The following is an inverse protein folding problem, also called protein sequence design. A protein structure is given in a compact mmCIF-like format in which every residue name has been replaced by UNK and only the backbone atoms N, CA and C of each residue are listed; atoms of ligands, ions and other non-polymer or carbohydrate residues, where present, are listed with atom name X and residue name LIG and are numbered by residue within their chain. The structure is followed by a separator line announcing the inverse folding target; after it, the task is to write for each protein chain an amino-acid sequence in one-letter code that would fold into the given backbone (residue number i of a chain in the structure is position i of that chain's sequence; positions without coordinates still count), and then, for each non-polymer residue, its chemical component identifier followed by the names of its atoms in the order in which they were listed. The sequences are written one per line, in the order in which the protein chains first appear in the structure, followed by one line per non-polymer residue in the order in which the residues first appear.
data_IF_867314581697
#
_entry.id   IF_867314581697
#
_cell.length_a   1.000
_cell.length_b   1.000
_cell.length_c   1.000
_cell.angle_alpha   90.00
_cell.angle_beta   90.00
_cell.angle_gamma   90.00
#
_symmetry.space_group_name_H-M   'P 1'
#
loop_
_entity.id
_entity.type
_entity.pdbx_description
1 polymer ?
#
# COMPACT_ATOMS: atom_id res chain seq x y z
N UNK A 1 -21.80 20.62 -68.70
CA UNK A 1 -22.16 20.78 -67.88
C UNK A 1 -20.96 20.28 -66.69
N UNK A 2 -20.61 20.70 -66.08
CA UNK A 2 -19.36 20.18 -64.85
C UNK A 2 -20.16 19.52 -63.88
N UNK A 3 -20.15 18.66 -62.57
CA UNK A 3 -20.51 18.25 -61.75
C UNK A 3 -19.96 18.90 -60.74
N UNK A 4 -20.92 19.61 -59.29
CA UNK A 4 -20.04 19.85 -58.80
C UNK A 4 -19.09 19.14 -57.31
N UNK A 5 -18.01 20.00 -56.96
CA UNK A 5 -17.15 19.08 -56.22
C UNK A 5 -17.85 18.59 -54.99
N UNK A 6 -17.86 16.88 -54.76
CA UNK A 6 -18.60 16.37 -53.44
C UNK A 6 -17.71 17.40 -52.31
N UNK A 7 -18.75 16.92 -50.96
CA UNK A 7 -18.22 17.77 -50.07
C UNK A 7 -17.20 17.01 -49.43
N UNK A 8 -15.95 17.13 -48.87
CA UNK A 8 -15.12 16.43 -47.97
C UNK A 8 -16.03 15.59 -46.63
N UNK A 9 -15.35 14.48 -46.58
CA UNK A 9 -16.29 13.41 -45.48
C UNK A 9 -16.26 14.09 -44.26
N UNK A 10 -17.15 14.25 -43.42
CA UNK A 10 -16.92 14.63 -41.65
C UNK A 10 -15.45 14.08 -41.42
N UNK A 11 -15.11 14.76 -40.70
CA UNK A 11 -13.43 14.53 -40.00
C UNK A 11 -14.19 14.09 -38.88
N UNK A 12 -14.09 12.78 -38.41
CA UNK A 12 -14.79 11.66 -37.66
C UNK A 12 -13.47 12.44 -36.07
N UNK A 13 -13.95 12.90 -35.59
CA UNK A 13 -13.21 13.43 -34.40
C UNK A 13 -12.90 12.36 -33.26
N UNK A 14 -11.91 11.60 -33.58
CA UNK A 14 -11.50 10.70 -32.73
C UNK A 14 -11.25 11.51 -31.73
N UNK A 15 -12.51 10.56 -30.83
CA UNK A 15 -12.46 10.84 -29.16
C UNK A 15 -11.03 10.16 -29.18
N UNK A 16 -10.07 10.89 -28.32
CA UNK A 16 -9.26 9.97 -28.13
C UNK A 16 -9.55 9.70 -26.84
N UNK A 17 -9.81 8.21 -26.95
CA UNK A 17 -10.69 7.48 -25.52
C UNK A 17 -8.96 7.48 -25.07
N UNK A 18 -9.07 7.84 -23.63
CA UNK A 18 -7.85 8.09 -22.82
C UNK A 18 -7.49 6.83 -22.90
N UNK A 19 -6.14 6.20 -23.46
CA UNK A 19 -5.54 4.82 -23.32
C UNK A 19 -5.27 5.06 -21.92
N UNK A 20 -5.79 4.14 -21.33
CA UNK A 20 -4.91 4.06 -19.74
C UNK A 20 -3.52 3.83 -19.84
N UNK A 21 -2.65 5.02 -18.96
CA UNK A 21 -1.76 5.23 -19.01
C UNK A 21 -1.09 3.97 -18.65
N UNK A 22 0.12 3.87 -19.19
CA UNK A 22 1.40 2.58 -18.15
C UNK A 22 0.61 2.50 -16.56
N UNK A 23 0.21 1.50 -16.16
CA UNK A 23 -0.51 1.53 -14.67
C UNK A 23 0.59 2.18 -13.28
N UNK A 24 0.41 3.33 -13.13
CA UNK A 24 1.10 4.39 -12.97
C UNK A 24 1.38 3.70 -10.99
N UNK A 25 0.80 2.35 -11.09
CA UNK A 25 1.29 2.02 -9.32
C UNK A 25 0.48 1.82 -8.75
N UNK A 26 -0.50 2.76 -8.67
CA UNK A 26 -1.85 2.40 -7.80
C UNK A 26 -2.19 1.46 -7.53
N UNK A 27 -2.34 0.52 -8.09
CA UNK A 27 -2.93 -0.97 -7.30
C UNK A 27 -2.12 -1.75 -6.03
N UNK A 28 -0.43 -1.33 -6.44
CA UNK A 28 0.07 -1.65 -5.00
C UNK A 28 0.08 -1.07 -3.89
N UNK A 29 -0.52 0.24 -3.85
CA UNK A 29 -1.02 1.09 -2.85
C UNK A 29 -2.61 0.60 -2.61
N UNK A 30 -3.22 0.26 -3.27
CA UNK A 30 -4.47 -0.06 -2.83
C UNK A 30 -4.78 -1.05 -2.50
N UNK A 31 -3.58 -2.41 -2.64
CA UNK A 31 -3.56 -3.60 -1.99
C UNK A 31 -3.20 -3.08 -0.54
N UNK A 32 -2.77 -2.39 0.17
CA UNK A 32 -2.94 -1.92 1.41
C UNK A 32 -3.68 -1.55 1.69
N UNK A 33 -4.98 -1.17 1.39
CA UNK A 33 -5.86 -0.92 1.74
C UNK A 33 -7.35 -2.11 2.37
N UNK A 34 -6.38 -3.37 1.90
CA UNK A 34 -6.81 -5.15 2.34
C UNK A 34 -6.85 -4.69 3.95
N UNK A 35 -6.23 -4.15 4.39
CA UNK A 35 -5.84 -4.18 6.29
C UNK A 35 -7.61 -4.06 6.51
N UNK A 36 -8.47 -2.96 5.72
CA UNK A 36 -10.15 -3.12 6.21
C UNK A 36 -10.80 -3.88 6.34
N UNK A 37 -10.39 -5.19 5.36
CA UNK A 37 -10.85 -6.74 5.29
C UNK A 37 -11.35 -7.53 5.93
N UNK A 38 -10.15 -7.43 6.98
CA UNK A 38 -10.04 -8.76 8.04
C UNK A 38 -10.01 -8.85 9.11
N UNK A 39 -10.08 -9.47 10.11
CA UNK A 39 -9.93 -9.47 11.87
C UNK A 39 -8.86 -8.45 12.07
N UNK A 40 -8.17 -7.79 12.98
CA UNK A 40 -7.08 -7.30 12.98
C UNK A 40 -6.16 -7.83 13.28
N UNK A 41 -4.53 -7.34 13.06
CA UNK A 41 -3.68 -8.42 12.58
C UNK A 41 -3.59 -9.29 11.49
N UNK A 42 -5.13 -10.10 11.40
CA UNK A 42 -4.53 -10.62 10.24
C UNK A 42 -4.76 -9.78 8.89
N UNK A 43 -5.62 -8.59 8.84
CA UNK A 43 -5.30 -7.67 7.90
C UNK A 43 -4.19 -7.07 7.75
N UNK A 44 -3.81 -6.64 8.51
CA UNK A 44 -2.31 -5.99 8.41
C UNK A 44 -1.60 -6.81 7.50
N UNK A 45 -1.01 -7.89 8.26
CA UNK A 45 -0.31 -9.18 7.18
C UNK A 45 -0.77 -9.21 5.99
N UNK A 46 -1.74 -9.55 5.53
CA UNK A 46 -2.84 -9.58 4.55
C UNK A 46 -2.18 -8.65 3.53
N UNK A 47 -2.38 -7.36 3.77
CA UNK A 47 -2.22 -5.57 3.37
C UNK A 47 -0.72 -5.70 3.41
N UNK A 48 0.04 -5.91 3.81
CA UNK A 48 1.82 -6.34 3.35
C UNK A 48 1.89 -7.06 2.50
N UNK A 49 1.67 -8.48 2.97
CA UNK A 49 1.74 -9.08 1.83
C UNK A 49 1.52 -8.78 0.21
N UNK A 50 0.47 -8.38 -0.01
CA UNK A 50 -0.76 -8.29 -1.08
C UNK A 50 0.29 -6.53 -0.96
N UNK A 51 0.65 -5.60 -0.70
CA UNK A 51 1.45 -4.54 -1.49
C UNK A 51 2.86 -4.89 -1.62
N UNK A 52 3.62 -6.12 -0.81
CA UNK A 52 5.18 -6.63 -1.51
C UNK A 52 4.73 -7.46 -2.43
N UNK A 53 4.00 -8.35 -2.61
CA UNK A 53 4.21 -8.93 -4.25
C UNK A 53 3.90 -8.37 -5.16
N UNK A 54 2.71 -7.36 -5.34
CA UNK A 54 2.23 -6.40 -6.72
C UNK A 54 3.12 -5.30 -6.85
N UNK A 55 3.68 -4.69 -6.03
CA UNK A 55 4.70 -3.93 -5.77
C UNK A 55 5.91 -4.31 -6.36
N UNK A 56 6.51 -5.88 -5.98
CA UNK A 56 7.49 -6.17 -6.56
C UNK A 56 6.85 -6.88 -7.83
N UNK A 57 6.06 -7.56 -8.65
CA UNK A 57 5.67 -7.66 -9.77
C UNK A 57 5.61 -6.37 -10.92
N UNK A 58 5.24 -5.28 -10.09
CA UNK A 58 5.43 -4.06 -10.99
C UNK A 58 6.84 -3.60 -11.30
N UNK A 59 7.68 -4.24 -10.42
CA UNK A 59 8.85 -3.64 -10.90
C UNK A 59 9.48 -4.04 -12.31
N UNK A 60 8.99 -5.03 -12.78
CA UNK A 60 9.64 -5.16 -14.40
C UNK A 60 9.19 -4.45 -15.43
N UNK A 61 7.76 -3.39 -14.80
CA UNK A 61 7.02 -2.84 -15.87
C UNK A 61 7.56 -1.41 -16.20
N UNK A 62 8.38 -0.77 -15.59
CA UNK A 62 9.70 0.19 -15.80
C UNK A 62 8.81 1.16 -15.55
N UNK A 63 9.66 2.42 -15.59
CA UNK A 63 8.93 4.07 -15.52
C UNK A 63 8.31 4.13 -13.78
N UNK A 64 7.86 4.98 -13.83
CA UNK A 64 6.53 5.07 -12.68
C UNK A 64 6.32 4.26 -12.24
N UNK A 65 5.89 3.15 -12.95
CA UNK A 65 4.73 2.20 -12.78
C UNK A 65 5.94 1.02 -11.10
N UNK A 66 7.00 0.94 -12.02
CA UNK A 66 7.96 0.37 -10.99
C UNK A 66 8.55 0.75 -10.01
N UNK A 67 8.49 2.63 -9.68
CA UNK A 67 9.28 3.36 -8.70
C UNK A 67 8.21 3.02 -7.98
N UNK A 68 6.63 3.44 -8.08
CA UNK A 68 5.35 3.46 -7.38
C UNK A 68 5.36 1.85 -6.75
N UNK A 69 5.36 0.65 -7.35
CA UNK A 69 5.37 -0.03 -6.84
C UNK A 69 6.39 -0.71 -5.80
N UNK A 70 7.63 -0.37 -6.30
CA UNK A 70 8.39 -0.63 -5.47
C UNK A 70 8.67 0.10 -3.89
N UNK A 71 8.44 1.52 -3.88
CA UNK A 71 7.79 2.17 -2.96
C UNK A 71 6.87 1.64 -1.59
N UNK A 72 5.71 0.93 -2.54
CA UNK A 72 4.81 0.70 -2.14
C UNK A 72 5.18 -0.98 -1.19
N UNK A 73 6.01 -1.68 -1.54
CA UNK A 73 6.50 -2.56 -1.43
C UNK A 73 7.24 -2.25 0.16
N UNK A 74 8.23 -1.55 -0.14
CA UNK A 74 8.93 -1.41 0.98
C UNK A 74 8.82 -1.05 1.98
N UNK A 75 7.28 -0.31 2.16
CA UNK A 75 6.60 0.22 2.77
C UNK A 75 5.68 -0.77 3.61
N UNK A 76 5.24 -1.44 2.75
CA UNK A 76 4.31 -2.94 3.03
C UNK A 76 5.54 -3.91 4.03
N UNK A 77 6.24 -3.74 3.52
CA UNK A 77 7.86 -4.54 4.57
C UNK A 77 7.80 -4.32 5.65
N UNK A 78 7.88 -2.76 5.69
CA UNK A 78 8.29 -1.91 6.96
C UNK A 78 6.58 -2.13 8.01
N UNK A 79 5.56 -2.35 7.46
CA UNK A 79 4.67 -2.76 8.28
C UNK A 79 4.18 -3.87 8.41
N UNK A 80 4.99 -4.69 7.85
CA UNK A 80 4.70 -6.39 8.70
C UNK A 80 5.75 -6.28 10.11
N UNK A 81 6.98 -5.92 9.40
CA UNK A 81 8.08 -5.88 10.52
C UNK A 81 7.48 -5.24 11.50
N UNK A 82 7.02 -4.32 11.50
CA UNK A 82 6.28 -3.00 12.85
C UNK A 82 5.01 -4.33 13.29
N UNK A 83 4.51 -5.01 12.31
CA UNK A 83 3.18 -5.84 12.86
C UNK A 83 3.58 -6.75 13.74
N UNK A 84 4.59 -7.82 12.94
CA UNK A 84 5.12 -9.13 13.42
C UNK A 84 5.52 -8.90 15.22
N UNK A 85 6.35 -7.66 15.55
CA UNK A 85 7.24 -6.88 16.56
C UNK A 85 6.34 -6.35 17.45
N UNK A 86 5.07 -5.66 17.14
CA UNK A 86 4.54 -4.63 18.10
C UNK A 86 3.97 -5.79 18.68
N UNK A 87 3.01 -6.87 17.66
CA UNK A 87 1.80 -7.65 18.17
C UNK A 87 2.45 -9.23 18.83
N UNK A 88 3.84 -9.35 18.56
CA UNK A 88 4.13 -10.81 18.78
C UNK A 88 5.01 -10.10 20.15
N UNK A 89 5.19 -8.94 20.46
CA UNK A 89 5.90 -8.58 21.48
C UNK A 89 4.86 -8.09 22.98
N UNK A 90 3.71 -8.19 22.58
CA UNK A 90 2.53 -7.88 22.81
C UNK A 90 1.35 -8.84 23.44
N UNK A 91 1.47 -9.89 22.88
CA UNK A 91 1.21 -11.36 22.79
C UNK A 91 2.05 -12.34 23.51
N UNK A 92 3.70 -12.08 23.62
CA UNK A 92 4.73 -12.63 24.41
C UNK A 92 4.48 -12.04 25.76
N UNK A 93 4.94 -10.84 25.92
CA UNK A 93 4.61 -10.17 27.18
C UNK A 93 3.56 -10.76 27.92
N UNK A 94 1.97 -10.53 27.47
CA UNK A 94 0.98 -10.90 27.90
C UNK A 94 1.18 -12.56 28.72
N UNK A 95 1.65 -13.57 28.24
CA UNK A 95 2.00 -14.79 28.14
C UNK A 95 3.03 -14.82 29.06
N UNK A 96 3.61 -14.57 28.79
CA UNK A 96 5.23 -14.54 29.62
C UNK A 96 4.63 -14.15 31.24
N UNK A 97 3.91 -13.18 31.06
CA UNK A 97 3.22 -11.99 32.74
C UNK A 97 2.01 -13.09 33.21
N UNK A 98 1.00 -13.58 32.40
CA UNK A 98 -0.29 -14.51 33.02
C UNK A 98 0.51 -15.47 33.60
N UNK A 99 1.91 -16.38 33.06
CA UNK A 99 1.94 -18.27 32.97
C UNK A 99 2.09 -18.24 34.67
N UNK A 100 2.55 -16.99 35.87
CA UNK A 100 2.50 -17.54 37.03
C UNK A 100 1.42 -17.14 38.05
N UNK A 101 0.87 -15.80 37.52
CA UNK A 101 -0.53 -15.16 37.59
C UNK A 101 -1.45 -14.60 37.15
N UNK A 102 -2.68 -15.50 36.58
CA UNK A 102 -3.38 -15.13 35.76
C UNK A 102 -4.12 -14.01 36.01
N UNK A 103 -4.19 -13.59 37.29
CA UNK A 103 -5.00 -12.24 37.63
C UNK A 103 -4.00 -11.10 37.97
N UNK A 104 -2.52 -11.53 37.90
CA UNK A 104 -1.44 -10.39 38.11
C UNK A 104 -1.32 -8.85 37.30
N UNK A 105 -2.48 -8.77 36.37
CA UNK A 105 -2.47 -7.65 35.52
C UNK A 105 -3.76 -7.12 35.82
N UNK A 106 -3.55 -6.08 36.37
CA UNK A 106 -4.54 -4.83 37.27
C UNK A 106 -4.46 -3.93 36.13
N UNK A 107 -3.73 -3.74 35.37
CA UNK A 107 -3.68 -2.25 34.77
C UNK A 107 -3.67 -2.32 32.86
N UNK A 108 -3.71 -1.37 32.50
CA UNK A 108 -3.66 -1.24 30.98
C UNK A 108 -2.16 -1.10 30.88
N UNK A 109 -1.44 -0.83 31.32
CA UNK A 109 -0.17 -0.61 31.27
C UNK A 109 0.83 -1.64 31.71
N UNK A 110 2.09 -1.81 30.75
CA UNK A 110 2.71 -1.78 29.63
C UNK A 110 2.02 -1.96 27.83
N UNK A 111 0.83 -3.18 28.58
CA UNK A 111 0.56 -3.41 27.10
C UNK A 111 -0.16 -3.16 26.05
N UNK A 112 -1.45 -2.17 26.94
CA UNK A 112 -1.75 -1.12 26.13
C UNK A 112 -1.05 -0.32 25.21
N UNK A 113 0.32 0.28 25.91
CA UNK A 113 0.94 0.99 24.74
C UNK A 113 1.28 0.16 23.99
N UNK A 114 1.64 -0.68 23.63
CA UNK A 114 2.53 -1.53 22.61
C UNK A 114 1.02 -1.73 21.46
N UNK A 115 -0.22 -1.99 21.80
CA UNK A 115 -0.88 -2.01 20.99
C UNK A 115 -1.51 -0.85 20.54
N UNK A 116 -1.78 0.41 21.44
CA UNK A 116 -1.81 1.67 21.02
C UNK A 116 -0.66 2.15 20.42
N UNK A 117 0.69 1.55 19.96
CA UNK A 117 1.55 2.20 19.03
C UNK A 117 1.17 1.17 17.67
N UNK A 118 0.74 0.11 17.92
CA UNK A 118 0.52 -0.99 17.18
C UNK A 118 -1.20 -0.02 16.09
N UNK A 119 -1.85 0.40 16.41
CA UNK A 119 -3.09 1.15 16.28
C UNK A 119 -2.62 1.92 15.58
N UNK A 120 -1.50 3.20 16.18
CA UNK A 120 -0.93 4.64 15.32
C UNK A 120 -0.75 3.89 14.16
N UNK A 121 0.57 2.87 14.15
CA UNK A 121 0.93 2.49 12.59
C UNK A 121 0.29 2.03 11.55
N UNK A 122 -0.58 1.76 12.18
CA UNK A 122 -1.95 1.12 11.45
C UNK A 122 -3.08 2.38 10.89
N UNK A 123 -2.95 3.31 11.52
CA UNK A 123 -3.76 4.59 10.89
C UNK A 123 -2.94 5.27 10.07
N UNK A 124 -1.38 5.29 10.33
CA UNK A 124 -0.21 5.48 9.47
C UNK A 124 0.05 4.97 8.44
N UNK A 125 -0.25 3.63 8.43
CA UNK A 125 -0.62 2.70 7.47
C UNK A 125 -1.67 3.28 6.44
N UNK A 126 -2.62 3.50 6.57
CA UNK A 126 -3.71 3.81 6.12
C UNK A 126 -3.51 5.35 5.06
N UNK A 127 -3.18 6.06 5.88
CA UNK A 127 -2.97 7.71 5.72
C UNK A 127 -1.56 7.73 4.33
N UNK A 128 -0.72 6.61 4.35
CA UNK A 128 0.63 6.65 3.51
C UNK A 128 -0.25 5.44 2.27
N UNK A 129 -1.26 4.47 1.94
CA UNK A 129 -1.78 4.09 1.12
C UNK A 129 -3.20 4.90 0.73
N UNK A 130 -3.89 5.69 0.73
CA UNK A 130 -4.53 6.92 0.46
C UNK A 130 -3.69 7.79 -0.48
N UNK A 131 -2.64 8.07 0.45
CA UNK A 131 -1.85 9.18 -0.04
C UNK A 131 -0.74 8.55 -1.56
N UNK A 132 -0.60 7.29 -1.20
CA UNK A 132 0.24 6.70 -2.25
C UNK A 132 -0.58 6.27 -3.53
N UNK A 133 -2.07 6.29 -3.20
CA UNK A 133 -2.93 6.11 -4.39
C UNK A 133 -3.55 7.27 -5.41
N UNK A 134 -3.20 8.58 -4.37
CA UNK A 134 -3.56 10.28 -5.11
C UNK A 134 -1.78 10.10 -6.07
N UNK A 135 -1.27 9.95 -5.16
CA UNK A 135 0.21 10.56 -5.47
C UNK A 135 0.57 9.90 -6.75
N UNK A 136 0.37 8.59 -7.00
CA UNK A 136 0.70 7.52 -8.24
C UNK A 136 -0.17 7.98 -9.62
N UNK A 137 -1.72 8.25 -8.57
CA UNK A 137 -3.15 8.88 -9.85
C UNK A 137 -2.61 9.84 -10.50
N UNK A 138 -2.08 11.49 -9.63
CA UNK A 138 -1.28 12.48 -10.39
C UNK A 138 -0.06 11.71 -10.94
N UNK A 139 0.56 10.98 -11.33
CA UNK A 139 1.51 10.56 -11.95
C UNK A 139 3.20 10.88 -10.95
N UNK A 140 2.84 11.48 -9.73
CA UNK A 140 4.01 11.65 -8.74
C UNK A 140 4.07 10.25 -8.22
N UNK A 141 5.95 10.43 -7.74
CA UNK A 141 5.73 8.95 -6.99
C UNK A 141 6.44 9.67 -5.45
N UNK A 142 5.53 8.24 -4.53
CA UNK A 142 6.02 8.59 -3.03
C UNK A 142 7.28 8.12 -2.45
N UNK A 143 8.22 9.36 -2.11
CA UNK A 143 9.12 8.67 -2.22
C UNK A 143 9.77 8.77 -0.19
N UNK A 144 10.38 8.17 0.00
CA UNK A 144 10.79 8.30 1.70
C UNK A 144 10.14 7.19 2.11
N UNK A 145 9.23 6.27 1.53
CA UNK A 145 8.24 5.10 2.53
C UNK A 145 8.90 3.98 2.67
N UNK A 146 8.83 3.67 3.97
CA UNK A 146 9.72 2.75 4.87
C UNK A 146 11.44 2.37 4.85
N UNK A 147 11.42 1.05 5.47
CA UNK A 147 13.08 0.99 4.91
C UNK A 147 13.40 0.65 3.51
N UNK A 148 14.50 0.85 2.92
CA UNK A 148 14.72 0.78 1.50
C UNK A 148 15.21 -0.40 1.54
N UNK A 149 14.92 -1.45 0.94
CA UNK A 149 15.11 -2.65 0.95
C UNK A 149 15.07 -3.23 -0.65
N UNK A 150 14.05 -2.68 -1.21
CA UNK A 150 14.24 -2.44 -2.83
C UNK A 150 14.40 -1.65 -3.50
N UNK A 151 14.76 -1.40 -4.76
CA UNK A 151 15.23 -0.28 -5.52
C UNK A 151 14.44 -0.43 -7.22
N UNK A 152 13.81 0.24 -7.63
CA UNK A 152 13.52 0.25 -8.96
C UNK A 152 15.07 0.26 -9.89
N UNK A 153 15.14 -0.60 -10.76
CA UNK A 153 16.22 -0.53 -11.71
C UNK A 153 15.72 1.00 -12.65
N UNK A 154 16.28 1.52 -12.97
CA UNK A 154 16.85 3.06 -13.51
C UNK A 154 16.20 2.82 -15.38
#
# INVERSE_FOLDING_TARGET
MTSPPLPPPPQVQQFQQPVPGPGRGTIAWAMGLAVLMCLPFVGSVLASVLMITVGLSLRSKGGLAARNGVHAANWGLTYLVLTVVLVGTHFGLLWYLTADDPDGIEGFFPFGLIITAWALVSLWHLVLCTWGIVASGQGRELRGTGLPVWRASA
#
